data_IF_707718580618
#
_entry.id   IF_707718580618
#
_cell.length_a   1.000
_cell.length_b   1.000
_cell.length_c   1.000
_cell.angle_alpha   90.00
_cell.angle_beta   90.00
_cell.angle_gamma   90.00
#
_symmetry.space_group_name_H-M   'P 1'
#
loop_
_entity.id
_entity.type
_entity.pdbx_description
1 polymer ?
#
# COMPACT_ATOMS: atom_id res chain seq x y z
N UNK A 1 7.24 -0.91 12.42
CA UNK A 1 6.12 -1.65 12.79
C UNK A 1 4.54 -1.35 11.40
N UNK A 2 4.65 -1.99 10.32
CA UNK A 2 3.68 -1.61 9.91
C UNK A 2 2.28 -1.57 9.88
N UNK A 3 1.65 -2.05 11.22
CA UNK A 3 0.75 -2.30 11.29
C UNK A 3 -0.68 -2.74 10.15
N UNK A 4 -1.67 -2.46 9.84
CA UNK A 4 -2.47 -3.13 8.85
C UNK A 4 -2.15 -2.60 6.83
N UNK A 5 -1.00 -1.66 7.00
CA UNK A 5 -0.52 -1.80 5.90
C UNK A 5 -0.57 -0.43 4.99
N UNK A 6 -1.05 0.29 5.60
CA UNK A 6 -1.15 1.54 4.93
C UNK A 6 -0.19 2.15 4.93
N UNK A 7 0.96 2.58 5.74
CA UNK A 7 2.32 3.44 5.46
C UNK A 7 2.73 2.88 4.37
N UNK A 8 3.10 1.05 4.48
CA UNK A 8 3.98 1.08 3.21
C UNK A 8 3.27 0.95 1.87
N UNK A 9 1.97 0.70 1.87
CA UNK A 9 1.02 1.47 0.67
C UNK A 9 1.33 2.63 0.28
N UNK A 10 1.21 3.87 1.22
CA UNK A 10 1.38 5.29 0.68
C UNK A 10 3.14 5.36 0.20
N UNK A 11 4.30 4.68 0.30
CA UNK A 11 5.39 4.53 0.22
C UNK A 11 5.42 4.29 -1.29
N UNK A 12 4.63 3.14 -1.12
CA UNK A 12 4.74 2.47 -3.05
C UNK A 12 4.28 3.04 -4.00
N UNK A 13 2.83 3.98 -3.35
CA UNK A 13 2.18 4.87 -4.63
C UNK A 13 3.12 6.23 -4.64
N UNK A 14 3.98 6.47 -3.50
CA UNK A 14 4.53 7.69 -4.06
C UNK A 14 6.00 7.51 -4.68
N UNK A 15 6.33 6.26 -4.63
CA UNK A 15 7.72 5.64 -5.43
C UNK A 15 7.26 5.36 -6.79
N UNK A 16 5.91 5.24 -7.05
CA UNK A 16 5.31 5.42 -8.77
C UNK A 16 5.22 6.44 -9.07
N UNK A 17 4.22 7.09 -8.58
CA UNK A 17 4.38 8.71 -9.20
C UNK A 17 5.75 9.45 -9.03
N UNK A 18 6.80 8.98 -8.39
CA UNK A 18 8.11 9.40 -8.82
C UNK A 18 8.99 8.50 -9.90
N UNK A 19 8.40 8.04 -10.12
CA UNK A 19 9.22 6.86 -11.38
C UNK A 19 8.50 7.61 -12.72
N UNK A 20 6.79 8.07 -12.56
CA UNK A 20 6.29 8.14 -13.44
C UNK A 20 6.33 9.89 -13.94
N UNK A 21 6.93 10.59 -13.03
CA UNK A 21 6.85 11.82 -13.10
C UNK A 21 8.72 12.56 -13.93
N UNK A 22 9.63 11.19 -13.56
CA UNK A 22 11.31 11.27 -13.70
C UNK A 22 11.32 10.15 -14.68
N UNK A 23 11.73 10.61 -16.40
CA UNK A 23 11.93 9.53 -16.73
C UNK A 23 13.36 9.07 -16.99
N UNK A 24 14.06 9.82 -16.25
CA UNK A 24 15.53 8.72 -15.41
C UNK A 24 14.98 7.94 -14.64
N UNK A 25 13.98 7.67 -13.91
CA UNK A 25 13.77 6.41 -12.95
C UNK A 25 13.35 5.62 -13.79
N UNK A 26 12.60 5.60 -14.96
CA UNK A 26 12.11 4.78 -15.75
C UNK A 26 13.13 3.21 -15.25
N UNK A 27 11.95 2.00 -15.20
CA UNK A 27 13.10 0.62 -14.95
C UNK A 27 14.16 0.20 -13.71
N UNK A 28 13.23 1.87 -12.58
CA UNK A 28 13.75 1.45 -11.53
C UNK A 28 12.87 0.12 -10.76
N UNK A 29 13.86 -0.76 -9.98
CA UNK A 29 13.14 -1.55 -9.18
C UNK A 29 12.58 -1.13 -7.60
N UNK A 30 11.20 -0.79 -7.54
CA UNK A 30 11.12 -1.01 -5.99
C UNK A 30 10.42 -2.09 -5.42
N UNK A 31 11.18 -2.30 -3.89
CA UNK A 31 10.80 -2.72 -3.13
C UNK A 31 10.80 -2.97 -1.48
N UNK A 32 9.95 -2.80 -1.44
CA UNK A 32 9.47 -2.18 0.29
C UNK A 32 8.97 -3.76 1.01
N UNK A 33 10.17 -3.51 2.53
CA UNK A 33 9.99 -4.72 3.36
C UNK A 33 9.47 -4.33 4.67
N UNK A 34 7.77 -4.59 4.43
CA UNK A 34 6.93 -4.15 5.91
C UNK A 34 6.99 -4.90 6.82
N UNK A 35 7.42 -4.46 7.98
CA UNK A 35 7.55 -5.78 9.14
C UNK A 35 6.70 -5.08 10.28
N UNK A 36 6.10 -6.33 10.64
CA UNK A 36 5.01 -5.72 12.46
C UNK A 36 5.39 -7.16 13.10
N UNK A 37 5.20 -7.11 14.36
CA UNK A 37 4.89 -8.52 15.55
C UNK A 37 3.63 -8.75 15.24
N UNK A 38 2.48 -8.15 14.88
CA UNK A 38 1.05 -9.03 14.75
C UNK A 38 1.23 -9.35 13.46
N UNK A 39 0.85 -10.88 13.55
CA UNK A 39 0.73 -11.62 12.66
C UNK A 39 -0.87 -11.75 11.90
N UNK A 40 -1.71 -10.79 12.91
CA UNK A 40 -2.78 -10.44 12.87
C UNK A 40 -3.15 -9.44 11.89
N UNK A 41 -2.35 -8.33 12.41
CA UNK A 41 -1.94 -6.87 11.58
C UNK A 41 -1.40 -7.11 10.00
N UNK A 42 -0.46 -8.34 10.01
CA UNK A 42 -0.06 -8.48 8.29
C UNK A 42 -0.91 -9.62 7.69
N UNK A 43 -1.57 -9.86 8.29
CA UNK A 43 -2.90 -10.26 7.30
C UNK A 43 -3.51 -9.65 6.87
N UNK A 44 -4.07 -8.42 7.60
CA UNK A 44 -5.28 -7.77 6.84
C UNK A 44 -4.23 -6.55 5.97
N UNK A 45 -2.82 -6.70 6.44
CA UNK A 45 -1.77 -5.72 5.74
C UNK A 45 -1.72 -6.45 4.46
N UNK A 46 -1.60 -7.68 4.24
CA UNK A 46 -1.62 -8.55 2.86
C UNK A 46 -2.58 -8.40 2.01
N UNK A 47 -3.98 -8.43 2.64
CA UNK A 47 -5.10 -8.46 2.06
C UNK A 47 -5.21 -6.54 0.95
N UNK A 48 -5.16 -5.75 1.42
CA UNK A 48 -5.21 -4.50 1.39
C UNK A 48 -6.12 -3.85 1.15
N UNK A 49 -7.24 -4.55 1.87
CA UNK A 49 -8.48 -4.17 1.72
C UNK A 49 -8.77 -2.55 3.09
N UNK A 50 -9.14 -2.00 2.63
CA UNK A 50 -9.52 -0.81 3.69
C UNK A 50 -11.08 -0.49 3.11
N UNK A 51 -11.92 -0.09 4.06
CA UNK A 51 -13.26 0.65 4.48
C UNK A 51 -12.92 2.55 3.39
N UNK A 52 -14.08 2.20 2.76
CA UNK A 52 -14.20 4.10 1.67
C UNK A 52 -13.63 4.86 3.01
N UNK A 53 -14.51 4.90 3.91
CA UNK A 53 -14.39 5.97 5.21
C UNK A 53 -12.72 6.14 5.86
N UNK A 54 -12.60 4.53 5.88
CA UNK A 54 -10.76 4.87 6.30
C UNK A 54 -10.10 5.77 4.96
N UNK A 55 -9.99 5.75 4.07
CA UNK A 55 -9.45 6.04 2.91
C UNK A 55 -9.85 7.32 2.53
N UNK A 56 -11.16 7.99 2.60
CA UNK A 56 -11.60 9.58 2.58
C UNK A 56 -10.81 10.37 3.63
N UNK A 57 -10.24 9.94 4.76
CA UNK A 57 -9.31 10.65 5.64
C UNK A 57 -7.98 10.85 4.92
N UNK A 58 -7.03 11.64 4.34
CA UNK A 58 -5.71 11.76 3.83
C UNK A 58 -5.84 11.35 2.75
N UNK A 59 -6.22 10.79 1.82
CA UNK A 59 -6.08 10.12 0.48
C UNK A 59 -6.95 10.74 -0.31
N UNK A 60 -6.49 11.73 -1.13
CA UNK A 60 -6.91 12.53 -2.50
C UNK A 60 -8.27 11.41 -3.50
N UNK A 61 -9.04 11.94 -4.15
CA UNK A 61 -9.83 11.18 -5.02
C UNK A 61 -8.94 10.80 -6.00
N UNK A 62 -7.84 11.97 -6.52
CA UNK A 62 -7.08 10.99 -7.95
C UNK A 62 -6.40 9.53 -7.52
N UNK A 63 -5.72 9.64 -6.31
CA UNK A 63 -5.18 8.62 -5.77
C UNK A 63 -5.61 7.14 -5.76
N UNK A 64 -7.07 8.07 -4.69
CA UNK A 64 -7.74 6.82 -5.04
C UNK A 64 -8.26 6.13 -5.98
N UNK A 65 -8.61 7.31 -6.90
CA UNK A 65 -9.34 6.14 -8.53
C UNK A 65 -8.34 5.58 -9.27
N UNK A 66 -6.56 5.65 -8.96
CA UNK A 66 -5.61 5.42 -9.53
C UNK A 66 -5.03 4.29 -8.92
N UNK A 67 -4.69 4.29 -7.50
CA UNK A 67 -4.22 2.84 -6.53
C UNK A 67 -5.43 2.27 -6.22
N UNK A 68 -6.74 2.12 -6.22
CA UNK A 68 -7.70 1.14 -5.31
C UNK A 68 -8.24 0.72 -6.67
N UNK A 69 -9.00 -0.12 -6.15
CA UNK A 69 -10.41 -1.01 -6.57
C UNK A 69 -11.22 -1.05 -6.51
N UNK A 70 -12.41 -0.93 -6.26
CA UNK A 70 -14.18 -1.03 -5.94
C UNK A 70 -14.02 -3.00 -5.42
N UNK A 71 -13.62 -3.22 -4.39
CA UNK A 71 -13.81 -4.90 -4.19
C UNK A 71 -15.33 -5.58 -3.58
N UNK A 72 -16.25 -4.56 -2.86
CA UNK A 72 -17.75 -4.57 -2.51
C UNK A 72 -18.57 -3.46 -2.15
N UNK A 73 -19.07 -3.47 -1.98
CA UNK A 73 -20.05 -2.20 -1.45
C UNK A 73 -19.07 -1.38 -0.07
N UNK A 74 -18.48 -0.42 -0.18
CA UNK A 74 -17.77 -0.02 1.01
C UNK A 74 -16.63 -0.18 1.12
N UNK A 75 -16.16 -1.28 0.63
CA UNK A 75 -14.56 -1.39 0.65
C UNK A 75 -13.88 -1.67 -0.76
N UNK A 76 -12.39 -1.18 -0.53
CA UNK A 76 -11.72 -0.90 -1.50
C UNK A 76 -9.78 -1.83 -1.93
N UNK A 77 -9.71 -1.97 -2.60
CA UNK A 77 -8.61 -2.56 -2.28
C UNK A 77 -7.13 -1.92 -3.04
N UNK A 78 -6.31 -2.32 -2.58
CA UNK A 78 -4.67 -1.41 -2.94
C UNK A 78 -4.70 -2.73 -4.43
N UNK A 79 -4.33 -1.73 -5.47
CA UNK A 79 -4.73 -2.29 -6.85
C UNK A 79 -2.73 -2.96 -6.66
N UNK A 80 -3.04 -4.41 -7.49
CA UNK A 80 -1.60 -4.89 -7.58
C UNK A 80 -0.43 -4.68 -8.28
N UNK A 81 -0.35 -3.78 -8.85
CA UNK A 81 1.13 -2.56 -8.97
C UNK A 81 1.23 -2.82 -7.71
N UNK A 82 0.69 -1.36 -7.05
CA UNK A 82 1.07 -1.16 -5.92
C UNK A 82 1.53 -2.11 -4.51
N UNK A 83 0.59 -2.93 -4.23
CA UNK A 83 0.86 -4.34 -3.68
C UNK A 83 2.18 -5.26 -4.02
N UNK A 84 2.39 -5.46 -5.13
CA UNK A 84 3.59 -6.48 -5.71
C UNK A 84 5.25 -5.77 -5.09
N UNK A 85 4.61 -4.80 -4.48
CA UNK A 85 6.14 -3.99 -4.29
C UNK A 85 6.63 -3.93 -2.53
N UNK A 86 5.33 -4.95 -1.95
CA UNK A 86 5.79 -4.35 -0.83
C UNK A 86 5.58 -6.22 -0.02
N UNK A 87 6.54 -6.42 0.61
CA UNK A 87 6.30 -7.90 1.31
C UNK A 87 6.79 -7.57 2.65
N UNK A 88 5.46 -8.28 3.12
CA UNK A 88 5.22 -8.30 4.85
C UNK A 88 6.01 -9.62 5.31
N UNK A 89 6.52 -8.84 6.31
CA UNK A 89 7.24 -9.91 7.33
C UNK A 89 7.10 -9.42 8.91
N UNK A 90 6.94 -10.67 9.55
CA UNK A 90 6.90 -10.92 10.93
C UNK A 90 8.58 -10.74 11.76
N UNK A 91 8.76 -9.79 12.32
CA UNK A 91 9.86 -9.46 13.02
C UNK A 91 9.54 -9.08 14.49
N UNK A 92 10.12 -9.29 15.64
CA UNK A 92 10.07 -8.66 16.80
C UNK A 92 11.67 -7.86 16.62
N UNK A 93 11.01 -6.83 16.81
CA UNK A 93 12.59 -5.69 16.89
C UNK A 93 13.12 -5.81 18.31
N UNK A 94 12.78 -6.38 19.86
CA UNK A 94 13.50 -6.57 20.98
C UNK A 94 14.36 -8.13 21.15
#
# INVERSE_FOLDING_TARGET
>A
ACATGQEPYSISMVAQEFVEANPSARGAKISIVATDISSTALALAKKGEYELFALGRGLSKHRQEKFFSKVKEGVWQVNQNVRACVLFKGINLL
#
